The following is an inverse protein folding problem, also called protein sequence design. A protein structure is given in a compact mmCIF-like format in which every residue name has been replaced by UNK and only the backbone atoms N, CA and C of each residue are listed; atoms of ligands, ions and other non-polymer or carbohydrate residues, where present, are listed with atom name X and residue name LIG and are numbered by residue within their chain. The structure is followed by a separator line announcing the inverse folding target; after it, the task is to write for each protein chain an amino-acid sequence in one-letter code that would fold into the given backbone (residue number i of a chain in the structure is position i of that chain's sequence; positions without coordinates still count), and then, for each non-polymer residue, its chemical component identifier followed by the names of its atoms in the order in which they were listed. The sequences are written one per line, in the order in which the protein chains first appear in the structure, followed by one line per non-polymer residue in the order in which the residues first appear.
data_IF_788620214944
#
_entry.id   IF_788620214944
#
_cell.length_a   1.000
_cell.length_b   1.000
_cell.length_c   1.000
_cell.angle_alpha   90.00
_cell.angle_beta   90.00
_cell.angle_gamma   90.00
#
_symmetry.space_group_name_H-M   'P 1'
#
loop_
_entity.id
_entity.type
_entity.pdbx_description
1 polymer ?
#
# COMPACT_ATOMS: atom_id res chain seq x y z
N UNK A 1 -16.81 5.64 -29.04
CA UNK A 1 -15.90 7.18 -27.91
C UNK A 1 -16.28 6.83 -27.03
N UNK A 2 -15.26 5.48 -26.34
CA UNK A 2 -15.91 4.87 -25.07
C UNK A 2 -13.82 5.43 -24.33
N UNK A 3 -14.40 6.76 -23.64
CA UNK A 3 -13.00 7.05 -22.99
C UNK A 3 -11.82 5.87 -22.05
N UNK A 4 -10.77 5.35 -22.52
CA UNK A 4 -10.04 4.79 -21.83
C UNK A 4 -9.60 4.76 -20.15
N UNK A 5 -10.40 4.37 -19.30
CA UNK A 5 -10.01 4.47 -18.16
C UNK A 5 -8.68 4.87 -17.65
N UNK A 6 -8.42 6.11 -16.89
CA UNK A 6 -7.70 6.83 -16.70
C UNK A 6 -6.68 6.59 -15.80
N UNK A 7 -5.79 5.84 -16.32
CA UNK A 7 -4.54 5.57 -15.39
C UNK A 7 -4.13 6.38 -14.84
N UNK A 8 -4.05 5.66 -13.31
CA UNK A 8 -3.77 7.15 -12.32
C UNK A 8 -2.42 7.73 -12.77
N UNK A 9 -2.49 9.00 -13.32
CA UNK A 9 -0.99 9.65 -13.09
C UNK A 9 -1.11 9.86 -11.81
N UNK A 10 0.89 9.78 -11.58
CA UNK A 10 1.47 10.26 -10.73
C UNK A 10 1.11 11.86 -10.72
N UNK A 11 0.10 12.58 -10.10
CA UNK A 11 -0.29 13.70 -9.89
C UNK A 11 0.99 14.63 -9.45
N UNK A 12 1.47 15.06 -10.18
CA UNK A 12 2.54 15.78 -10.19
C UNK A 12 1.96 17.15 -10.02
N UNK A 13 2.04 17.57 -8.52
CA UNK A 13 2.00 18.70 -7.82
C UNK A 13 0.67 19.07 -7.19
N UNK A 14 0.29 19.84 -6.58
CA UNK A 14 -0.84 20.39 -5.61
C UNK A 14 -2.03 21.03 -6.59
N UNK A 15 -3.24 20.85 -6.54
CA UNK A 15 -3.84 21.79 -7.41
C UNK A 15 -4.15 22.97 -7.01
N UNK A 16 -4.68 24.00 -7.47
CA UNK A 16 -5.26 25.36 -6.44
C UNK A 16 -6.20 24.88 -5.73
N UNK A 17 -7.51 24.17 -5.86
CA UNK A 17 -8.40 23.49 -5.59
C UNK A 17 -8.10 22.76 -4.51
N UNK A 18 -7.13 21.84 -4.40
CA UNK A 18 -6.65 21.12 -3.15
C UNK A 18 -5.66 21.71 -2.11
N UNK A 19 -5.07 23.36 -2.54
CA UNK A 19 -4.75 23.70 -1.59
C UNK A 19 -5.57 24.31 -0.65
N UNK A 20 -6.48 25.25 -1.28
CA UNK A 20 -7.51 26.31 -0.87
C UNK A 20 -8.52 25.07 0.68
N UNK A 21 -8.88 23.99 0.13
CA UNK A 21 -9.44 23.10 0.52
C UNK A 21 -8.51 23.02 1.87
N UNK A 22 -7.62 22.64 1.74
CA UNK A 22 -6.52 22.29 2.82
C UNK A 22 -6.29 23.46 3.90
N UNK A 23 -6.44 24.44 2.91
CA UNK A 23 -6.04 25.74 4.00
C UNK A 23 -7.87 26.30 4.91
N UNK A 24 -8.73 25.92 4.46
CA UNK A 24 -9.82 26.20 5.06
C UNK A 24 -10.29 24.62 5.87
N UNK A 25 -10.10 23.73 5.46
CA UNK A 25 -10.20 22.87 6.40
C UNK A 25 -9.59 23.12 7.70
N UNK A 26 -8.16 23.89 7.62
CA UNK A 26 -7.05 24.07 8.64
C UNK A 26 -7.61 25.02 9.80
N UNK A 27 -8.38 25.87 8.81
CA UNK A 27 -8.24 27.28 9.44
C UNK A 27 -9.64 26.83 10.69
N UNK A 28 -10.80 26.29 9.70
CA UNK A 28 -11.67 25.50 10.86
C UNK A 28 -11.63 25.17 11.28
N UNK A 29 -10.40 24.11 11.69
CA UNK A 29 -9.98 22.90 12.91
C UNK A 29 -9.49 23.71 13.50
N UNK A 30 -8.66 25.21 13.57
CA UNK A 30 -8.13 26.07 14.49
C UNK A 30 -9.08 26.85 15.07
N UNK A 31 -9.81 26.92 14.78
CA UNK A 31 -11.39 27.63 15.24
C UNK A 31 -11.96 26.81 16.18
N UNK A 32 -12.12 25.78 15.84
CA UNK A 32 -12.93 24.04 16.49
C UNK A 32 -11.92 23.63 17.45
N UNK A 33 -10.62 23.84 17.88
CA UNK A 33 -9.56 23.52 18.33
C UNK A 33 -9.12 22.01 17.85
N UNK A 34 -9.61 21.31 17.39
CA UNK A 34 -9.12 20.32 16.61
C UNK A 34 -7.73 20.28 16.03
N UNK A 35 -7.45 19.05 16.49
CA UNK A 35 -5.71 18.57 16.13
C UNK A 35 -5.50 18.59 14.21
N UNK A 36 -4.24 19.02 13.95
CA UNK A 36 -4.05 19.25 12.54
C UNK A 36 -4.15 17.70 11.98
N UNK A 37 -3.89 16.76 12.63
CA UNK A 37 -3.94 15.45 12.40
C UNK A 37 -5.19 15.03 11.64
N UNK A 38 -6.58 15.03 12.36
CA UNK A 38 -8.10 15.31 11.97
C UNK A 38 -7.90 16.13 9.94
N UNK A 39 -7.56 16.92 10.17
CA UNK A 39 -7.38 18.34 8.93
C UNK A 39 -6.86 16.73 7.92
N UNK A 40 -5.98 16.76 8.15
CA UNK A 40 -4.73 15.61 7.17
C UNK A 40 -5.43 14.51 7.11
N UNK A 41 -6.13 13.91 7.89
CA UNK A 41 -7.28 12.51 7.55
C UNK A 41 -8.15 13.00 6.77
N UNK A 42 -9.02 14.05 7.05
CA UNK A 42 -10.28 14.45 6.25
C UNK A 42 -9.99 14.81 4.45
N UNK A 43 -8.43 15.35 4.51
CA UNK A 43 -8.17 15.85 3.49
C UNK A 43 -7.61 14.66 2.58
N UNK A 44 -7.20 13.64 3.34
CA UNK A 44 -6.99 12.24 2.41
C UNK A 44 -8.18 11.74 2.02
N UNK A 45 -8.98 11.38 2.75
CA UNK A 45 -10.48 10.96 2.74
C UNK A 45 -10.66 11.67 1.03
N UNK A 46 -10.99 13.41 1.25
CA UNK A 46 -11.11 13.57 -0.23
C UNK A 46 -10.37 13.63 -1.31
N UNK A 47 -9.19 14.01 -1.14
CA UNK A 47 -8.37 13.83 -2.24
C UNK A 47 -7.72 12.80 -3.00
N UNK A 48 -7.94 12.06 -1.84
CA UNK A 48 -6.75 10.65 -2.39
C UNK A 48 -5.74 10.37 -2.05
N UNK A 49 -5.20 11.76 -1.52
CA UNK A 49 -3.31 12.07 -1.26
C UNK A 49 -3.27 10.83 -0.03
N UNK A 50 -1.74 10.74 0.29
CA UNK A 50 -1.44 10.18 1.18
C UNK A 50 -1.46 11.15 2.91
N UNK A 51 -1.86 10.83 4.07
CA UNK A 51 -1.67 11.70 5.01
C UNK A 51 -0.59 12.41 5.22
N UNK A 52 0.97 11.79 5.06
CA UNK A 52 2.15 12.46 5.32
C UNK A 52 2.23 12.89 3.90
N UNK A 53 1.97 12.97 2.67
CA UNK A 53 1.82 13.91 1.45
C UNK A 53 1.40 15.08 1.86
N UNK A 54 0.11 15.14 2.71
CA UNK A 54 -0.60 16.37 2.85
C UNK A 54 0.12 17.33 3.82
N UNK A 55 0.97 16.38 4.88
CA UNK A 55 1.13 17.26 6.02
C UNK A 55 2.80 18.08 5.59
N UNK A 56 3.41 16.94 4.90
CA UNK A 56 4.57 17.75 4.47
C UNK A 56 4.50 18.68 3.26
N UNK A 57 3.32 19.13 2.31
CA UNK A 57 3.11 20.44 1.57
C UNK A 57 2.33 21.13 2.98
N UNK A 58 1.69 21.29 3.53
CA UNK A 58 1.34 21.80 4.18
C UNK A 58 2.21 22.91 5.45
N UNK A 59 3.13 22.29 5.74
CA UNK A 59 4.70 22.96 6.75
C UNK A 59 5.11 23.62 5.92
N UNK A 60 5.57 22.92 4.14
CA UNK A 60 5.68 23.69 3.23
C UNK A 60 5.81 25.02 3.03
N UNK A 61 4.42 24.68 3.15
CA UNK A 61 3.26 26.31 2.84
C UNK A 61 3.23 27.39 4.10
N UNK A 62 3.07 26.82 5.04
CA UNK A 62 3.35 27.44 6.22
C UNK A 62 4.77 28.13 6.41
N UNK A 63 5.55 27.75 6.30
CA UNK A 63 7.18 27.33 6.52
C UNK A 63 7.31 29.14 4.79
N UNK A 64 6.86 29.09 3.71
CA UNK A 64 6.81 30.08 2.73
C UNK A 64 6.10 31.55 2.93
N UNK A 65 4.83 31.39 4.15
CA UNK A 65 4.36 31.94 4.38
C UNK A 65 4.82 33.14 5.33
N UNK A 66 5.31 32.44 6.40
CA UNK A 66 5.75 32.99 7.87
C UNK A 66 7.12 33.54 7.50
N UNK A 67 7.55 34.07 6.60
CA UNK A 67 9.07 34.10 6.15
C UNK A 67 10.36 33.31 6.54
N UNK A 68 10.99 33.21 5.55
CA UNK A 68 12.48 32.62 6.29
C UNK A 68 12.93 33.15 7.22
N UNK A 69 12.76 32.53 8.64
CA UNK A 69 13.46 32.99 9.99
C UNK A 69 14.16 31.67 9.56
N UNK A 70 16.01 31.96 9.45
CA UNK A 70 16.53 31.34 9.70
C UNK A 70 16.47 29.71 9.90
N UNK A 71 15.88 29.36 8.68
CA UNK A 71 16.21 27.74 8.77
C UNK A 71 17.10 27.95 8.68
N UNK A 72 18.13 26.25 9.13
CA UNK A 72 19.14 25.66 8.66
C UNK A 72 18.98 24.93 7.43
N UNK A 73 20.00 24.87 6.15
CA UNK A 73 19.53 24.45 4.83
C UNK A 73 18.57 23.08 4.69
N UNK A 74 17.36 23.24 4.36
CA UNK A 74 16.97 22.35 4.53
C UNK A 74 17.35 20.30 3.76
N UNK A 75 18.54 20.41 3.38
CA UNK A 75 19.17 19.04 3.65
C UNK A 75 20.54 19.04 3.06
N UNK A 76 21.68 19.48 3.95
CA UNK A 76 23.05 19.11 4.34
C UNK A 76 23.38 17.58 4.42
N UNK A 77 23.35 17.06 3.14
CA UNK A 77 23.99 15.32 2.74
C UNK A 77 24.96 15.77 4.10
N UNK A 78 25.15 14.42 4.70
CA UNK A 78 26.00 13.34 5.11
C UNK A 78 27.22 13.64 4.03
N UNK A 79 28.73 14.22 5.03
CA UNK A 79 29.96 13.86 4.09
C UNK A 79 30.46 12.45 4.45
N UNK A 80 31.13 11.72 3.27
CA UNK A 80 31.52 10.59 3.89
C UNK A 80 32.32 10.00 4.90
N UNK A 81 32.97 11.33 5.43
CA UNK A 81 33.92 11.29 7.01
C UNK A 81 32.61 11.33 7.93
N UNK A 82 31.57 12.24 8.23
CA UNK A 82 30.52 11.96 8.56
C UNK A 82 29.52 10.62 9.15
N UNK A 83 29.80 9.77 7.47
CA UNK A 83 29.13 8.32 7.75
C UNK A 83 30.22 7.67 8.28
N UNK A 84 31.68 7.61 7.94
CA UNK A 84 32.43 6.66 8.42
C UNK A 84 32.06 7.25 10.20
N UNK A 85 32.15 7.96 10.75
CA UNK A 85 32.10 8.19 11.98
C UNK A 85 31.10 8.24 12.61
N UNK A 86 29.72 8.21 12.33
CA UNK A 86 28.74 7.94 12.65
C UNK A 86 28.43 6.40 12.90
N UNK A 87 28.94 5.69 11.84
CA UNK A 87 28.90 4.42 12.43
C UNK A 87 29.88 3.82 13.08
N UNK A 88 30.87 4.69 13.39
CA UNK A 88 32.01 4.04 14.36
C UNK A 88 31.58 3.98 15.53
N UNK A 89 30.88 5.17 15.80
CA UNK A 89 30.40 5.58 17.53
C UNK A 89 29.11 4.56 17.40
N UNK A 90 28.45 4.54 16.66
CA UNK A 90 27.35 3.39 17.20
C UNK A 90 27.70 1.83 17.35
N UNK A 91 28.79 1.73 16.47
CA UNK A 91 29.40 0.15 16.55
C UNK A 91 30.46 0.20 17.60
N UNK A 92 30.83 1.39 18.37
CA UNK A 92 31.89 1.08 19.60
C UNK A 92 30.81 1.24 20.72
N UNK A 93 30.03 1.73 20.87
CA UNK A 93 28.47 1.94 22.01
C UNK A 93 27.91 0.42 21.94
N UNK A 94 27.48 0.16 20.77
CA UNK A 94 26.87 -1.17 20.60
C UNK A 94 27.68 -1.86 21.66
N UNK A 95 28.98 -2.41 21.43
CA UNK A 95 30.06 -3.51 21.29
C UNK A 95 30.60 -3.65 23.40
N UNK A 96 30.04 -1.88 23.87
CA UNK A 96 29.51 -1.60 25.29
C UNK A 96 28.19 -2.23 25.77
N UNK A 97 27.35 -2.41 24.81
CA UNK A 97 25.96 -3.21 24.93
C UNK A 97 25.32 -1.52 25.11
N UNK A 98 25.29 -0.59 24.79
CA UNK A 98 24.79 0.65 24.39
C UNK A 98 23.61 0.13 23.66
N UNK A 99 22.31 0.55 23.72
CA UNK A 99 21.39 0.85 22.66
C UNK A 99 21.64 1.75 21.55
N UNK A 100 21.38 1.16 20.11
CA UNK A 100 21.78 2.56 19.14
C UNK A 100 21.14 3.62 19.19
N UNK A 101 19.41 3.53 20.26
CA UNK A 101 19.03 4.70 20.34
C UNK A 101 19.39 5.85 21.36
N UNK A 102 20.13 5.07 22.29
CA UNK A 102 20.79 5.87 23.15
C UNK A 102 21.97 6.56 23.30
N UNK A 103 22.80 5.55 21.76
CA UNK A 103 24.25 6.73 21.56
C UNK A 103 23.72 7.84 20.33
N UNK A 104 22.47 7.30 19.19
CA UNK A 104 22.15 8.76 18.77
C UNK A 104 21.86 9.89 19.59
N UNK A 105 20.96 9.39 20.40
CA UNK A 105 19.96 10.16 21.59
C UNK A 105 21.68 11.23 21.96
N UNK A 106 22.79 10.55 22.46
CA UNK A 106 23.75 11.42 22.78
C UNK A 106 24.64 12.18 21.75
N UNK A 107 24.41 11.74 20.52
CA UNK A 107 25.76 12.22 19.76
C UNK A 107 24.50 13.51 19.06
N UNK A 108 23.58 13.57 19.29
CA UNK A 108 22.31 14.55 18.73
C UNK A 108 22.40 15.92 19.80
N UNK A 109 23.04 15.55 21.02
CA UNK A 109 23.03 16.55 22.16
C UNK A 109 22.04 17.15 22.67
N UNK A 110 20.62 16.23 22.52
CA UNK A 110 19.21 16.63 22.57
C UNK A 110 18.67 17.52 21.85
N UNK A 111 19.05 17.56 20.27
CA UNK A 111 18.39 18.18 18.98
C UNK A 111 17.80 17.13 18.19
N UNK A 112 16.07 16.92 18.83
CA UNK A 112 15.51 15.58 17.90
C UNK A 112 15.82 15.64 16.83
N UNK A 113 15.95 17.04 16.18
CA UNK A 113 15.97 16.86 14.47
C UNK A 113 17.27 16.30 14.04
N UNK A 114 18.37 16.40 14.06
CA UNK A 114 19.79 15.64 14.15
C UNK A 114 19.50 14.36 14.39
N UNK A 115 19.22 13.57 15.84
CA UNK A 115 19.14 12.06 16.46
C UNK A 115 18.47 11.91 15.22
N UNK A 116 16.97 12.53 14.55
CA UNK A 116 16.38 11.74 13.49
C UNK A 116 17.04 11.66 12.13
N UNK A 117 18.12 12.00 11.65
CA UNK A 117 19.00 12.44 10.56
C UNK A 117 19.76 11.30 10.99
N UNK A 118 20.23 11.28 12.12
CA UNK A 118 21.35 10.26 12.49
C UNK A 118 20.88 8.78 12.36
N UNK A 119 19.49 8.86 12.64
CA UNK A 119 18.92 7.26 12.56
C UNK A 119 18.71 6.83 11.19
N UNK A 120 17.99 7.74 10.56
CA UNK A 120 17.77 7.54 9.03
C UNK A 120 18.68 7.27 8.81
N UNK A 121 19.82 7.67 8.58
CA UNK A 121 21.71 7.37 7.69
C UNK A 121 22.07 6.13 8.04
N UNK A 122 22.15 6.00 9.54
CA UNK A 122 22.51 4.48 10.41
C UNK A 122 21.66 3.53 9.73
N UNK A 123 20.75 3.72 9.33
CA UNK A 123 19.61 2.67 9.26
C UNK A 123 19.74 2.49 7.46
N UNK A 124 20.33 3.68 6.69
CA UNK A 124 20.24 3.57 5.12
C UNK A 124 21.49 3.07 4.97
N UNK A 125 22.56 3.15 5.91
CA UNK A 125 23.99 2.78 5.06
C UNK A 125 23.86 1.30 5.57
N UNK A 126 24.00 0.68 7.10
CA UNK A 126 23.52 -1.02 7.11
C UNK A 126 23.05 -1.51 5.76
N UNK A 127 21.72 -0.78 5.20
CA UNK A 127 21.10 -1.32 4.18
C UNK A 127 21.63 -1.23 2.84
N UNK A 128 22.07 -0.29 2.93
CA UNK A 128 22.99 -0.03 1.13
C UNK A 128 24.14 -0.34 0.93
N UNK A 129 25.02 -0.05 1.92
CA UNK A 129 26.50 0.01 2.02
C UNK A 129 27.21 -1.11 3.08
N UNK A 130 26.75 -2.46 2.79
CA UNK A 130 26.89 -3.61 3.64
C UNK A 130 29.12 -3.33 3.44
N UNK A 131 29.44 -3.45 2.58
CA UNK A 131 31.00 -3.56 2.50
C UNK A 131 31.83 -2.31 3.53
N UNK A 132 30.82 -0.91 3.55
CA UNK A 132 31.35 -0.39 4.62
C UNK A 132 31.40 -0.30 6.04
N UNK A 133 30.53 -1.29 6.17
CA UNK A 133 30.09 -1.29 7.67
C UNK A 133 30.83 -2.59 7.85
N UNK A 134 30.86 -3.49 6.93
CA UNK A 134 32.32 -4.99 7.32
C UNK A 134 33.55 -4.38 7.41
N UNK A 135 33.97 -3.25 6.85
CA UNK A 135 35.35 -2.42 7.05
C UNK A 135 35.81 -1.90 8.23
N UNK A 136 34.45 -0.82 8.60
CA UNK A 136 34.65 -0.51 9.91
C UNK A 136 34.53 -1.73 11.41
N UNK A 137 34.25 -2.62 10.63
CA UNK A 137 33.70 -3.53 11.74
C UNK A 137 35.08 -4.46 12.03
N UNK A 138 35.80 -4.76 10.78
CA UNK A 138 37.46 -5.48 11.09
C UNK A 138 38.35 -4.30 11.98
N UNK A 139 38.27 -3.10 10.79
CA UNK A 139 39.25 -1.94 11.76
C UNK A 139 39.12 -1.94 13.08
N UNK A 140 37.76 -1.84 14.19
CA UNK A 140 37.48 -1.87 15.10
C UNK A 140 38.12 -3.38 15.62
N UNK A 141 37.97 -4.13 15.40
CA UNK A 141 38.31 -5.57 15.86
C UNK A 141 39.82 -5.45 15.84
N UNK A 142 40.62 -5.09 15.02
CA UNK A 142 42.18 -5.05 14.94
C UNK A 142 42.38 -3.92 16.14
N UNK A 143 41.13 -2.70 16.04
CA UNK A 143 42.09 -2.07 17.57
C UNK A 143 41.22 -3.38 18.81
N UNK A 144 40.85 -4.19 19.03
CA UNK A 144 40.53 -4.59 20.04
C UNK A 144 38.84 -4.64 20.54
N UNK A 145 38.12 -3.74 20.06
CA UNK A 145 37.10 -3.73 19.69
C UNK A 145 35.99 -4.85 19.58
N UNK A 146 35.52 -5.54 20.72
CA UNK A 146 34.45 -6.36 20.59
C UNK A 146 32.97 -6.03 19.28
N UNK A 147 32.98 -5.75 18.29
CA UNK A 147 32.10 -5.23 17.88
C UNK A 147 31.47 -6.39 16.75
N UNK A 148 30.24 -6.55 16.52
CA UNK A 148 29.43 -7.80 15.49
C UNK A 148 28.88 -7.01 14.47
N UNK A 149 29.01 -7.27 13.63
CA UNK A 149 27.91 -6.99 12.10
C UNK A 149 26.70 -6.52 12.39
N UNK A 150 25.70 -5.24 12.05
CA UNK A 150 24.17 -5.03 12.45
C UNK A 150 23.38 -6.44 11.45
N UNK A 151 22.75 -6.38 12.40
CA UNK A 151 22.00 -7.27 11.27
C UNK A 151 21.02 -6.44 10.45
N UNK A 152 20.12 -6.59 9.46
CA UNK A 152 19.30 -5.62 8.59
C UNK A 152 18.36 -6.52 8.39
N UNK A 153 17.21 -6.19 9.16
CA UNK A 153 16.13 -6.71 8.79
C UNK A 153 15.22 -6.86 7.75
N UNK A 154 15.63 -7.80 6.69
CA UNK A 154 14.80 -7.67 5.40
C UNK A 154 12.87 -8.57 5.81
N UNK A 155 12.08 -7.55 6.20
CA UNK A 155 10.81 -8.21 6.05
C UNK A 155 11.01 -8.81 4.62
N UNK A 156 11.04 -9.60 4.28
CA UNK A 156 10.30 -10.76 3.35
C UNK A 156 8.82 -10.32 3.33
N UNK A 157 8.30 -9.72 1.67
CA UNK A 157 7.03 -9.39 2.15
C UNK A 157 6.41 -10.84 1.54
N UNK A 158 5.95 -11.60 1.95
CA UNK A 158 5.24 -12.55 1.98
C UNK A 158 4.49 -12.57 0.49
N UNK A 159 4.19 -13.32 -0.38
CA UNK A 159 3.42 -13.11 -1.73
C UNK A 159 2.25 -13.39 -1.31
N UNK A 160 0.84 -12.22 -1.79
CA UNK A 160 -0.45 -12.87 -1.70
C UNK A 160 -1.10 -14.20 -1.70
N UNK A 161 -0.21 -14.86 -2.42
CA UNK A 161 -0.88 -16.32 -2.60
C UNK A 161 -0.18 -17.41 -1.22
N UNK A 162 1.32 -17.04 -1.26
CA UNK A 162 1.57 -17.45 0.10
C UNK A 162 1.38 -17.15 1.56
N UNK A 163 0.57 -15.88 1.96
CA UNK A 163 -0.25 -15.16 2.84
C UNK A 163 -1.58 -16.03 3.07
N UNK A 164 -2.14 -16.15 1.56
CA UNK A 164 -3.35 -17.03 1.43
C UNK A 164 -3.27 -18.31 1.94
N UNK A 165 -2.04 -19.15 1.61
CA UNK A 165 -1.99 -20.22 1.75
C UNK A 165 -1.68 -20.33 3.15
N UNK A 166 -1.28 -19.79 3.97
CA UNK A 166 -0.28 -19.36 5.33
C UNK A 166 -2.26 -19.30 6.25
N UNK A 167 -2.86 -18.56 5.82
CA UNK A 167 -4.16 -18.29 6.31
C UNK A 167 -4.86 -19.15 6.24
N UNK A 168 -5.13 -20.43 5.31
CA UNK A 168 -6.37 -21.56 4.83
C UNK A 168 -5.31 -22.37 5.95
N UNK A 169 -3.97 -22.35 5.78
CA UNK A 169 -3.64 -23.41 6.45
C UNK A 169 -3.51 -23.50 8.23
N UNK A 170 -3.54 -22.44 8.64
CA UNK A 170 -3.80 -22.31 9.92
C UNK A 170 -5.17 -21.99 10.59
N UNK A 171 -6.09 -22.46 10.08
CA UNK A 171 -7.47 -22.73 10.19
C UNK A 171 -8.09 -24.09 9.66
N UNK A 172 -7.32 -24.85 8.89
CA UNK A 172 -7.59 -26.39 8.49
C UNK A 172 -7.95 -27.35 9.55
N UNK A 173 -7.18 -26.81 10.82
CA UNK A 173 -7.46 -27.43 12.11
C UNK A 173 -8.05 -26.68 13.12
N UNK A 174 -9.33 -26.10 13.35
CA UNK A 174 -10.00 -25.09 13.58
C UNK A 174 -11.74 -26.01 13.61
N UNK A 175 -11.79 -26.44 14.44
CA UNK A 175 -13.43 -26.76 14.67
C UNK A 175 -14.85 -26.34 14.00
N UNK A 176 -14.59 -24.93 13.91
CA UNK A 176 -15.46 -23.86 13.47
C UNK A 176 -15.64 -24.11 11.65
N UNK A 177 -16.65 -24.34 11.25
CA UNK A 177 -16.74 -24.79 10.26
C UNK A 177 -17.24 -23.63 9.33
N UNK A 178 -17.78 -22.66 10.12
CA UNK A 178 -17.94 -21.29 8.99
C UNK A 178 -16.88 -20.27 9.37
N UNK A 179 -15.72 -20.44 10.15
CA UNK A 179 -14.63 -19.88 10.18
C UNK A 179 -13.86 -20.44 8.91
N UNK A 180 -13.24 -22.05 8.97
CA UNK A 180 -12.92 -22.46 7.46
C UNK A 180 -13.53 -22.10 6.49
N UNK A 181 -14.71 -22.35 6.09
CA UNK A 181 -15.40 -21.58 4.74
C UNK A 181 -14.70 -20.29 4.82
N UNK A 182 -15.10 -19.67 5.59
CA UNK A 182 -14.72 -17.86 5.02
C UNK A 182 -13.38 -17.65 4.81
N UNK A 183 -12.84 -18.25 6.02
CA UNK A 183 -11.13 -18.11 5.15
C UNK A 183 -10.80 -19.08 3.82
N UNK A 184 -11.11 -20.12 3.35
CA UNK A 184 -11.19 -20.38 2.47
C UNK A 184 -11.41 -19.66 1.37
N UNK A 185 -12.78 -18.94 1.46
CA UNK A 185 -13.04 -18.26 0.23
C UNK A 185 -12.18 -16.85 0.47
N UNK A 186 -12.05 -16.29 1.73
CA UNK A 186 -10.45 -15.23 1.15
C UNK A 186 -9.43 -15.65 0.68
N UNK A 187 -8.77 -16.80 0.36
CA UNK A 187 -7.69 -17.43 0.81
C UNK A 187 -7.87 -17.29 -1.74
N UNK A 188 -9.12 -18.53 -1.70
CA UNK A 188 -9.71 -18.28 -3.26
C UNK A 188 -9.66 -16.80 -4.00
N UNK A 189 -10.25 -15.79 -3.15
CA UNK A 189 -10.28 -14.34 -3.94
C UNK A 189 -8.99 -14.05 -3.90
N UNK A 190 -7.90 -13.57 -3.08
CA UNK A 190 -6.78 -13.14 -2.62
C UNK A 190 -5.59 -13.90 -3.25
N UNK A 191 -5.90 -15.48 -4.37
CA UNK A 191 -5.51 -16.02 -5.17
C UNK A 191 -5.72 -15.72 -6.43
N UNK A 192 -6.58 -15.01 -6.63
CA UNK A 192 -7.18 -14.97 -8.00
C UNK A 192 -8.15 -15.98 -8.55
N UNK A 193 -8.25 -17.12 -7.72
CA UNK A 193 -9.43 -18.04 -7.89
C UNK A 193 -10.73 -17.16 -7.59
N UNK A 194 -11.20 -16.65 -8.91
CA UNK A 194 -12.70 -16.37 -8.33
C UNK A 194 -13.90 -18.02 -8.48
N UNK A 195 -14.36 -17.89 -7.38
CA UNK A 195 -15.35 -18.98 -7.77
C UNK A 195 -16.12 -19.23 -9.23
N UNK A 196 -16.65 -20.40 -9.57
CA UNK A 196 -17.30 -21.05 -10.04
C UNK A 196 -18.19 -20.17 -11.14
N UNK A 197 -18.63 -19.42 -10.71
CA UNK A 197 -19.82 -18.36 -10.91
C UNK A 197 -19.51 -17.53 -12.30
N UNK A 198 -18.24 -17.48 -12.99
CA UNK A 198 -18.01 -17.79 -14.13
C UNK A 198 -18.32 -18.60 -15.33
N UNK A 199 -18.21 -19.40 -14.95
CA UNK A 199 -18.33 -21.10 -15.68
C UNK A 199 -20.04 -21.32 -15.98
N UNK A 200 -20.34 -21.12 -15.02
CA UNK A 200 -21.70 -21.16 -14.87
C UNK A 200 -22.87 -20.15 -15.83
N UNK A 201 -22.11 -18.91 -15.59
CA UNK A 201 -22.71 -17.79 -16.57
C UNK A 201 -22.35 -18.18 -18.16
N UNK A 202 -21.09 -18.35 -17.87
CA UNK A 202 -20.54 -18.90 -19.52
C UNK A 202 -21.71 -20.05 -19.88
N UNK A 203 -21.45 -20.85 -19.38
CA UNK A 203 -22.65 -22.05 -19.91
C UNK A 203 -23.81 -21.37 -20.13
N UNK A 204 -25.00 -21.12 -18.78
CA UNK A 204 -26.17 -20.44 -19.38
C UNK A 204 -26.26 -19.28 -20.33
N UNK A 205 -25.00 -18.19 -20.99
CA UNK A 205 -25.39 -17.69 -21.57
C UNK A 205 -25.67 -18.57 -22.82
N UNK A 206 -24.61 -19.38 -22.89
CA UNK A 206 -24.22 -20.10 -24.55
C UNK A 206 -25.29 -21.14 -24.17
N UNK A 207 -26.69 -21.71 -23.40
CA UNK A 207 -27.54 -22.52 -23.44
C UNK A 207 -28.48 -21.25 -24.01
N UNK A 208 -28.58 -20.23 -23.69
CA UNK A 208 -29.38 -19.04 -24.34
C UNK A 208 -29.41 -19.00 -25.44
N UNK A 209 -28.11 -18.48 -26.44
CA UNK A 209 -28.02 -18.23 -27.65
C UNK A 209 -28.19 -19.31 -28.59
N UNK A 210 -27.86 -20.46 -27.86
CA UNK A 210 -28.03 -21.82 -29.28
C UNK A 210 -29.07 -22.01 -30.06
N UNK A 211 -30.77 -21.52 -29.14
CA UNK A 211 -31.93 -21.86 -29.61
C UNK A 211 -32.03 -20.72 -30.66
N UNK A 212 -31.53 -19.53 -29.95
CA UNK A 212 -31.79 -18.33 -30.82
C UNK A 212 -31.31 -18.34 -32.27
N UNK A 213 -29.88 -19.20 -32.53
CA UNK A 213 -29.20 -19.03 -33.40
C UNK A 213 -30.08 -20.07 -34.41
N UNK A 214 -30.54 -21.43 -33.71
CA UNK A 214 -31.84 -22.03 -34.43
C UNK A 214 -32.63 -21.50 -35.15
N UNK A 215 -33.39 -20.60 -34.49
CA UNK A 215 -34.51 -20.01 -34.74
C UNK A 215 -34.29 -18.81 -35.60
N UNK A 216 -33.72 -17.68 -35.88
CA UNK A 216 -33.22 -17.12 -36.61
C UNK A 216 -32.65 -17.62 -37.93
N UNK A 217 -32.14 -19.14 -37.73
CA UNK A 217 -31.62 -19.91 -39.27
C UNK A 217 -33.01 -20.49 -40.09
N UNK A 218 -34.11 -20.53 -39.14
CA UNK A 218 -34.98 -21.00 -40.00
C UNK A 218 -35.95 -20.07 -41.11
N UNK A 219 -36.56 -20.84 -42.03
CA UNK A 219 -37.14 -20.04 -43.25
C UNK A 219 -38.52 -18.81 -42.52
N UNK A 220 -38.45 -17.84 -42.68
CA UNK A 220 -39.52 -17.14 -42.39
C UNK A 220 -41.60 -17.92 -41.77
N UNK A 221 -41.26 -18.55 -43.22
CA UNK A 221 -42.76 -19.47 -42.46
C UNK A 221 -42.85 -20.18 -41.57
N UNK A 222 -41.70 -20.92 -41.33
CA UNK A 222 -41.51 -21.33 -40.07
C UNK A 222 -41.67 -21.15 -39.16
N UNK A 223 -40.68 -20.21 -38.85
CA UNK A 223 -40.90 -18.89 -37.74
C UNK A 223 -41.86 -18.23 -37.09
N UNK A 224 -43.14 -18.60 -38.04
CA UNK A 224 -44.12 -17.76 -37.56
C UNK A 224 -45.14 -19.00 -36.89
N UNK A 225 -44.99 -20.60 -37.22
CA UNK A 225 -45.68 -21.19 -37.03
C UNK A 225 -45.22 -22.01 -35.34
N UNK A 226 -43.27 -21.56 -35.22
CA UNK A 226 -43.03 -21.51 -33.67
C UNK A 226 -42.23 -21.01 -32.97
N UNK A 227 -42.65 -19.77 -33.31
CA UNK A 227 -42.56 -18.54 -32.38
C UNK A 227 -43.25 -18.72 -31.10
N UNK A 228 -44.23 -19.48 -30.52
CA UNK A 228 -45.04 -19.82 -29.35
C UNK A 228 -44.15 -20.46 -28.77
N UNK A 229 -43.82 -21.30 -29.28
CA UNK A 229 -42.63 -22.38 -28.08
C UNK A 229 -41.19 -22.06 -28.28
N UNK A 230 -40.33 -21.31 -29.59
CA UNK A 230 -39.57 -20.40 -29.10
C UNK A 230 -39.43 -19.30 -27.88
N UNK A 231 -40.17 -18.58 -27.47
CA UNK A 231 -41.04 -17.68 -26.71
C UNK A 231 -40.47 -18.64 -25.48
N UNK A 232 -41.66 -19.33 -25.37
CA UNK A 232 -41.47 -19.96 -23.94
C UNK A 232 -40.12 -20.78 -23.49
N UNK A 233 -39.32 -21.17 -24.90
CA UNK A 233 -38.08 -21.39 -24.21
C UNK A 233 -37.15 -20.70 -23.80
N UNK A 234 -37.35 -19.44 -24.53
CA UNK A 234 -36.36 -18.32 -23.95
C UNK A 234 -37.24 -17.54 -22.70
N UNK A 235 -38.05 -17.65 -22.20
CA UNK A 235 -38.38 -17.66 -20.69
C UNK A 235 -38.18 -18.39 -20.02
N UNK A 236 -37.83 -19.61 -20.11
CA UNK A 236 -37.18 -20.75 -19.31
C UNK A 236 -35.33 -20.22 -19.12
N UNK A 237 -35.04 -20.07 -20.73
CA UNK A 237 -33.44 -19.84 -20.54
C UNK A 237 -32.95 -18.42 -20.28
N UNK A 238 -33.66 -17.68 -19.94
CA UNK A 238 -33.44 -16.27 -19.84
C UNK A 238 -33.93 -16.44 -17.81
N UNK A 239 -34.73 -16.92 -16.94
CA UNK A 239 -34.52 -17.28 -15.68
C UNK A 239 -33.52 -17.71 -15.47
N UNK A 240 -32.72 -19.24 -15.76
CA UNK A 240 -31.89 -19.83 -15.91
C UNK A 240 -30.35 -19.07 -15.38
N UNK A 241 -30.47 -17.49 -16.68
CA UNK A 241 -29.22 -16.79 -16.62
C UNK A 241 -29.22 -16.04 -15.23
N UNK A 242 -30.55 -15.47 -15.54
CA UNK A 242 -30.73 -13.99 -14.12
C UNK A 242 -29.99 -14.91 -12.83
N UNK A 243 -30.62 -15.86 -12.72
CA UNK A 243 -30.49 -17.39 -11.46
C UNK A 243 -28.72 -16.91 -11.38
N UNK A 244 -27.88 -16.66 -12.54
CA UNK A 244 -26.37 -16.97 -12.34
C UNK A 244 -25.56 -15.89 -12.17
N UNK A 245 -26.60 -14.37 -12.21
CA UNK A 245 -25.84 -13.00 -12.21
C UNK A 245 -26.17 -12.58 -10.69
N UNK A 246 -24.89 -12.17 -10.02
CA UNK A 246 -24.76 -11.21 -8.90
C UNK A 246 -25.76 -10.20 -9.27
N UNK A 247 -27.09 -10.33 -7.81
CA UNK A 247 -28.09 -9.13 -7.72
C UNK A 247 -27.01 -7.96 -7.13
#
# INVERSE_FOLDING_TARGET
MEQAMNRASKRSGWSEKETNLLWETADEAQQQGLPLKAVFDRIAAQTGRRPNSIRNYYYAQVRQREGEHEHPARFVPFREDEVRWLLEMVLRDRAEGRSVRSCLQRLADGDHSLMLRYQNKYRAVIKTRPELVQEIVESLKEEGVNCTLPEVNHRTRISIGEAAEHMAGSVAWSRDAELVRAVETLSNFLSGQRPAMEEDIIRSASELVEPIKEFVAKPLAERENEIEEFCAKMCERIGALEACLPL
#
